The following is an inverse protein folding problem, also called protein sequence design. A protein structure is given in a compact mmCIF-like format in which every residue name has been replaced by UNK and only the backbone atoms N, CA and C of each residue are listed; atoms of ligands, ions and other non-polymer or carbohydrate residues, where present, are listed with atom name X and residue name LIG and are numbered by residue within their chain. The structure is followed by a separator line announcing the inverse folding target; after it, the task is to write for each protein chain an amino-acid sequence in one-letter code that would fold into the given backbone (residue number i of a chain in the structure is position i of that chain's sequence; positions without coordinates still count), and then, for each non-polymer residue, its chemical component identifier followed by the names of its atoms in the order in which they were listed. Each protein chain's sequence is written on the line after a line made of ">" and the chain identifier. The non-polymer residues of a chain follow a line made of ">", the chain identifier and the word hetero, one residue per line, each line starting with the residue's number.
data_IF_386504142851
#
_entry.id   IF_386504142851
#
_cell.length_a   1.000
_cell.length_b   1.000
_cell.length_c   1.000
_cell.angle_alpha   90.00
_cell.angle_beta   90.00
_cell.angle_gamma   90.00
#
_symmetry.space_group_name_H-M   'P 1'
#
loop_
_entity.id
_entity.type
_entity.pdbx_description
1 polymer ?
#
# COMPACT_ATOMS: atom_id res chain seq x y z
N UNK A 1 4.07 -9.87 13.88
CA UNK A 1 4.97 -9.97 12.18
C UNK A 1 4.70 -9.95 11.17
N UNK A 2 3.32 -11.30 11.17
CA UNK A 2 3.24 -12.42 10.33
C UNK A 2 2.13 -11.16 8.90
N UNK A 3 1.49 -10.43 10.16
CA UNK A 3 0.35 -9.33 8.75
C UNK A 3 0.93 -8.86 7.95
N UNK A 4 1.63 -7.70 8.57
CA UNK A 4 2.61 -6.55 7.81
C UNK A 4 3.47 -7.62 6.57
N UNK A 5 3.76 -9.13 6.70
CA UNK A 5 4.65 -9.70 5.59
C UNK A 5 3.17 -10.33 4.22
N UNK A 6 2.11 -10.97 5.04
CA UNK A 6 1.15 -11.13 4.16
C UNK A 6 0.84 -10.15 3.64
N UNK A 7 0.28 -8.85 3.91
CA UNK A 7 0.17 -7.71 3.17
C UNK A 7 1.29 -7.29 1.75
N UNK A 8 2.37 -6.86 2.21
CA UNK A 8 3.01 -6.95 1.36
C UNK A 8 2.92 -8.01 0.64
N UNK A 9 3.23 -9.31 0.79
CA UNK A 9 3.51 -10.41 -0.65
C UNK A 9 2.28 -10.68 -1.32
N UNK A 10 0.98 -10.37 -0.59
CA UNK A 10 -0.86 -9.99 -1.34
C UNK A 10 -0.71 -8.66 -2.57
N UNK A 11 0.39 -7.58 -2.04
CA UNK A 11 0.17 -6.16 -2.24
C UNK A 11 1.29 -6.54 -3.81
N UNK A 12 2.00 -7.60 -3.47
CA UNK A 12 3.26 -7.42 -4.71
C UNK A 12 2.80 -8.47 -5.73
N UNK A 13 1.37 -9.23 -5.55
CA UNK A 13 1.15 -9.99 -6.44
C UNK A 13 0.69 -9.82 -8.17
N UNK A 14 0.14 -8.37 -8.23
CA UNK A 14 -0.20 -7.87 -9.44
C UNK A 14 1.55 -7.34 -10.51
N UNK A 15 2.66 -7.35 -9.79
CA UNK A 15 3.92 -6.70 -10.34
C UNK A 15 4.40 -8.21 -10.41
N UNK A 16 4.07 -9.51 -9.82
CA UNK A 16 4.59 -10.34 -9.90
C UNK A 16 4.33 -11.17 -11.22
N UNK A 17 3.00 -10.86 -11.37
CA UNK A 17 2.24 -11.62 -12.52
C UNK A 17 2.95 -10.70 -13.62
N UNK A 18 2.90 -9.84 -13.77
CA UNK A 18 3.63 -8.80 -14.74
C UNK A 18 4.74 -8.97 -15.41
N UNK A 19 5.51 -9.34 -14.48
CA UNK A 19 6.87 -9.93 -14.86
C UNK A 19 6.72 -11.14 -15.34
N UNK A 20 6.13 -12.00 -14.68
CA UNK A 20 5.58 -13.35 -15.41
C UNK A 20 5.11 -13.21 -17.04
N UNK A 21 4.23 -12.67 -16.95
CA UNK A 21 3.67 -12.18 -17.95
C UNK A 21 4.89 -11.87 -19.33
N UNK A 22 5.51 -10.75 -19.27
CA UNK A 22 6.24 -10.50 -19.79
C UNK A 22 7.73 -10.87 -20.27
N UNK A 23 8.03 -11.71 -19.44
CA UNK A 23 8.80 -13.42 -19.28
C UNK A 23 8.18 -14.22 -20.78
N UNK A 24 7.16 -14.59 -20.92
CA UNK A 24 6.35 -15.62 -21.51
C UNK A 24 6.01 -14.52 -22.69
N UNK A 25 5.74 -13.46 -23.02
CA UNK A 25 5.58 -12.85 -23.87
C UNK A 25 6.62 -12.40 -25.08
N UNK A 26 6.98 -13.32 -26.01
CA UNK A 26 7.97 -12.95 -27.41
C UNK A 26 7.45 -12.11 -28.29
N UNK A 27 7.42 -10.88 -28.18
CA UNK A 27 6.78 -9.75 -29.08
C UNK A 27 6.27 -8.81 -28.50
N UNK A 28 6.64 -7.18 -28.71
CA UNK A 28 6.37 -5.94 -28.45
C UNK A 28 7.01 -6.25 -26.84
N UNK A 29 7.20 -4.77 -26.12
CA UNK A 29 8.28 -4.15 -25.16
C UNK A 29 6.60 -4.13 -24.04
N UNK A 30 6.14 -5.36 -23.68
CA UNK A 30 5.76 -5.47 -22.73
C UNK A 30 6.08 -4.47 -21.85
N UNK A 31 5.60 -3.50 -20.85
CA UNK A 31 6.97 -3.41 -19.89
C UNK A 31 7.06 -3.82 -18.74
N UNK A 32 8.03 -4.20 -17.60
CA UNK A 32 8.22 -5.24 -16.53
C UNK A 32 7.22 -4.47 -15.07
N UNK A 33 7.23 -3.14 -15.26
CA UNK A 33 6.17 -2.29 -14.18
C UNK A 33 5.41 -1.65 -14.87
N UNK A 34 4.32 -1.55 -14.18
CA UNK A 34 3.37 -0.10 -14.58
C UNK A 34 2.86 0.55 -13.31
N UNK A 35 2.61 1.69 -13.63
CA UNK A 35 2.09 2.50 -12.64
C UNK A 35 1.39 2.04 -11.95
N UNK A 36 0.02 1.38 -12.79
CA UNK A 36 -0.86 0.15 -12.00
C UNK A 36 -0.92 -0.63 -10.90
N UNK A 37 0.39 -1.49 -11.55
CA UNK A 37 1.00 -2.14 -10.11
C UNK A 37 1.11 -1.64 -8.91
N UNK A 38 1.94 -0.48 -8.69
CA UNK A 38 1.99 0.00 -7.79
C UNK A 38 1.11 0.59 -7.20
N UNK A 39 0.12 1.59 -7.83
CA UNK A 39 -1.45 1.80 -7.06
C UNK A 39 -1.77 0.97 -6.38
N UNK A 40 -2.14 -0.45 -7.00
CA UNK A 40 -2.77 -2.12 -6.74
C UNK A 40 -2.04 -1.92 -5.57
N UNK A 41 -0.44 -2.09 -5.14
CA UNK A 41 0.04 -2.80 -4.46
C UNK A 41 -0.28 -1.38 -2.99
N UNK A 42 -0.40 -0.13 -3.51
CA UNK A 42 -0.50 0.58 -2.12
C UNK A 42 -1.87 0.84 -1.79
N UNK A 43 -3.15 0.57 -2.91
CA UNK A 43 -4.29 0.29 -2.11
C UNK A 43 -5.00 -0.89 -1.11
N UNK A 44 -3.80 -2.42 -1.55
CA UNK A 44 -3.91 -3.16 -0.61
C UNK A 44 -2.85 -2.98 0.85
N UNK A 45 -1.70 -2.17 0.96
CA UNK A 45 -1.78 -1.88 1.78
C UNK A 45 -2.46 -1.09 3.11
N UNK A 46 -3.02 0.20 2.10
CA UNK A 46 -3.52 0.67 2.82
C UNK A 46 -5.34 0.44 3.74
N UNK A 47 -5.78 -0.72 2.81
CA UNK A 47 -6.83 -1.66 3.23
C UNK A 47 -6.50 -2.20 4.42
N UNK A 48 -5.60 -3.29 3.80
CA UNK A 48 -4.73 -4.11 5.00
C UNK A 48 -4.63 -3.16 6.30
N UNK A 49 -3.77 -2.02 6.29
CA UNK A 49 -3.65 -1.00 7.30
C UNK A 49 -5.04 -0.81 8.41
N UNK A 50 -6.26 -0.59 7.37
CA UNK A 50 -7.68 -0.11 7.90
C UNK A 50 -8.03 -1.72 8.86
N UNK A 51 -7.93 -3.11 8.12
CA UNK A 51 -8.11 -4.11 8.77
C UNK A 51 -7.79 -4.31 10.16
N UNK A 52 -6.46 -4.02 10.15
CA UNK A 52 -5.66 -4.50 11.26
C UNK A 52 -6.19 -3.44 12.44
N UNK A 53 -5.93 -2.25 12.33
CA UNK A 53 -6.36 -1.23 13.42
C UNK A 53 -7.61 -1.88 14.05
N UNK A 54 -8.48 -2.24 12.64
CA UNK A 54 -10.25 -2.66 13.38
C UNK A 54 -9.73 -4.31 14.41
N UNK A 55 -8.97 -4.68 13.73
CA UNK A 55 -9.14 -6.26 14.21
C UNK A 55 -8.37 -5.55 16.23
N UNK A 56 -7.12 -4.87 16.24
CA UNK A 56 -7.06 -4.66 17.36
C UNK A 56 -7.73 -3.68 17.97
N UNK A 57 -8.60 -4.04 18.88
CA UNK A 57 -9.90 -3.46 19.48
C UNK A 57 -9.53 -2.72 21.04
N UNK A 58 -8.58 -2.30 21.32
CA UNK A 58 -7.90 -1.71 22.27
C UNK A 58 -9.00 -0.29 22.20
N UNK A 59 -9.42 0.48 23.55
CA UNK A 59 -10.61 1.39 23.42
C UNK A 59 -9.43 2.63 23.10
N UNK A 60 -10.45 3.21 21.68
CA UNK A 60 -9.95 4.35 21.63
C UNK A 60 -9.10 5.49 21.90
N UNK A 61 -7.92 5.00 21.22
CA UNK A 61 -6.48 5.64 21.21
C UNK A 61 -6.51 6.51 19.90
N UNK A 62 -6.34 7.66 20.48
CA UNK A 62 -6.01 8.51 19.58
C UNK A 62 -5.44 8.27 18.14
N UNK A 63 -4.26 7.67 18.30
CA UNK A 63 -3.10 7.04 17.56
C UNK A 63 -4.32 6.76 16.34
N UNK A 64 -5.27 5.72 16.90
CA UNK A 64 -5.83 4.87 15.69
C UNK A 64 -6.66 6.11 14.81
N UNK A 65 -7.51 7.04 14.78
CA UNK A 65 -8.00 8.17 14.55
C UNK A 65 -7.06 8.70 13.32
N UNK A 66 -6.20 8.92 13.98
CA UNK A 66 -4.52 9.66 12.72
C UNK A 66 -4.81 8.64 12.00
N UNK A 67 -4.01 7.39 12.06
CA UNK A 67 -3.27 6.34 11.23
C UNK A 67 -4.88 6.25 10.00
N UNK A 68 -6.24 5.85 10.65
CA UNK A 68 -7.41 5.69 9.58
C UNK A 68 -7.39 6.82 8.89
N UNK A 69 -7.83 7.98 9.32
CA UNK A 69 -7.58 8.96 8.51
C UNK A 69 -6.79 9.28 7.18
N UNK A 70 -5.47 8.96 7.77
CA UNK A 70 -4.41 8.99 6.93
C UNK A 70 -4.73 7.78 5.43
N UNK A 71 -4.74 7.04 5.92
CA UNK A 71 -5.17 5.84 4.90
C UNK A 71 -6.26 5.77 4.02
N UNK A 72 -7.55 6.46 4.47
CA UNK A 72 -8.64 6.85 3.80
C UNK A 72 -7.96 7.74 2.96
N UNK A 73 -7.56 9.21 3.19
CA UNK A 73 -6.89 9.71 2.45
C UNK A 73 -5.90 9.26 1.44
N UNK A 74 -4.60 8.40 1.65
CA UNK A 74 -4.36 7.80 0.70
C UNK A 74 -4.79 6.95 -0.09
N UNK A 75 -5.84 6.25 0.25
CA UNK A 75 -6.67 5.55 -0.45
C UNK A 75 -7.37 6.21 -1.85
N UNK A 76 -7.67 7.80 -1.65
CA UNK A 76 -8.76 8.72 -1.99
C UNK A 76 -7.35 9.06 -3.24
N UNK A 77 -6.30 9.59 -2.46
CA UNK A 77 -4.96 9.88 -3.40
C UNK A 77 -4.98 8.88 -4.50
N UNK A 78 -4.43 7.59 -4.32
CA UNK A 78 -4.54 6.30 -5.22
C UNK A 78 -5.76 6.20 -6.68
N UNK A 79 -7.08 6.64 -6.02
CA UNK A 79 -8.31 6.47 -6.90
C UNK A 79 -7.88 7.88 -7.55
N UNK A 80 -7.53 9.06 -7.27
CA UNK A 80 -7.25 9.92 -8.31
C UNK A 80 -5.95 9.67 -9.36
N UNK A 81 -4.82 9.04 -8.95
CA UNK A 81 -3.93 8.42 -9.74
C UNK A 81 -4.17 7.35 -10.69
N UNK A 82 -5.41 6.34 -10.13
CA UNK A 82 -6.13 5.75 -10.92
C UNK A 82 -6.68 6.61 -12.23
N UNK A 83 -7.55 7.39 -12.28
CA UNK A 83 -7.54 8.23 -13.21
C UNK A 83 -6.83 9.06 -14.16
N UNK A 84 -5.48 9.62 -13.37
CA UNK A 84 -4.52 9.97 -14.06
C UNK A 84 -3.88 9.18 -15.17
N UNK A 85 -3.64 7.48 -14.49
CA UNK A 85 -3.19 7.08 -15.60
C UNK A 85 -3.84 6.06 -16.70
N UNK A 86 -5.19 5.83 -16.37
CA UNK A 86 -6.23 5.99 -17.40
C UNK A 86 -6.03 7.27 -18.20
N UNK A 87 -6.59 8.43 -17.95
CA UNK A 87 -6.37 9.11 -19.00
C UNK A 87 -5.06 9.91 -19.84
N UNK A 88 -3.75 9.08 -19.01
CA UNK A 88 -2.42 9.31 -19.76
C UNK A 88 -2.57 8.10 -21.07
N UNK A 89 -3.06 7.30 -20.98
CA UNK A 89 -3.65 6.23 -22.33
C UNK A 89 -4.22 7.05 -23.19
N UNK A 90 -5.21 8.21 -23.14
CA UNK A 90 -6.03 8.36 -23.97
C UNK A 90 -5.74 9.61 -24.38
N UNK A 91 -4.93 10.50 -23.84
CA UNK A 91 -4.65 11.70 -23.93
C UNK A 91 -3.19 12.39 -23.80
N UNK A 92 -2.62 12.14 -25.29
CA UNK A 92 -1.23 12.51 -25.13
C UNK A 92 -0.14 13.67 -24.52
N UNK A 93 -1.08 14.61 -24.07
CA UNK A 93 -0.88 15.58 -23.52
C UNK A 93 -0.60 15.61 -21.76
N UNK A 94 -0.38 14.39 -21.76
CA UNK A 94 0.04 13.84 -20.20
C UNK A 94 1.10 13.47 -20.02
N UNK A 95 1.74 13.76 -19.10
CA UNK A 95 3.49 13.26 -19.16
C UNK A 95 3.41 11.68 -17.85
N UNK A 96 3.65 10.48 -19.02
CA UNK A 96 3.07 9.08 -18.55
C UNK A 96 4.47 8.96 -17.38
N UNK A 97 5.76 9.65 -17.84
CA UNK A 97 6.99 9.35 -16.84
C UNK A 97 6.55 9.97 -15.96
N UNK A 98 6.19 11.11 -15.43
CA UNK A 98 5.05 11.83 -14.16
C UNK A 98 4.81 11.01 -13.26
N UNK A 99 3.45 10.42 -14.19
CA UNK A 99 2.75 9.69 -13.37
C UNK A 99 3.19 8.67 -13.07
N UNK A 100 3.86 8.16 -13.67
CA UNK A 100 4.55 6.50 -13.23
C UNK A 100 5.65 6.90 -11.64
N UNK A 101 6.42 7.70 -11.89
CA UNK A 101 7.48 8.60 -10.57
C UNK A 101 6.21 8.40 -9.35
N UNK A 102 5.21 9.54 -9.41
CA UNK A 102 4.40 9.66 -8.45
C UNK A 102 3.71 8.43 -7.75
N UNK A 103 3.52 7.48 -8.95
CA UNK A 103 2.75 6.21 -8.28
C UNK A 103 4.12 5.15 -8.06
N UNK A 104 4.86 5.04 -8.73
CA UNK A 104 5.74 4.59 -7.88
C UNK A 104 6.20 4.76 -6.05
N UNK A 105 6.34 6.04 -6.20
CA UNK A 105 6.67 6.75 -4.86
C UNK A 105 5.55 6.57 -3.68
N UNK A 106 4.78 6.56 -4.03
CA UNK A 106 3.02 6.34 -2.68
C UNK A 106 3.07 4.92 -2.05
N UNK A 107 3.20 4.18 -2.48
CA UNK A 107 3.90 2.88 -1.88
C UNK A 107 4.96 3.27 -0.80
N UNK A 108 5.93 3.28 -1.38
CA UNK A 108 6.75 3.45 -0.19
C UNK A 108 6.21 4.10 0.92
N UNK A 109 5.63 5.27 0.96
CA UNK A 109 5.24 6.02 2.03
C UNK A 109 3.97 5.54 2.83
N UNK A 110 3.24 4.39 2.00
CA UNK A 110 2.22 3.33 2.67
C UNK A 110 3.12 2.53 3.39
N UNK A 111 4.30 2.20 2.80
CA UNK A 111 4.81 0.99 3.43
C UNK A 111 5.54 1.29 4.50
N UNK A 112 6.19 3.18 4.96
CA UNK A 112 6.46 3.75 6.19
C UNK A 112 5.25 3.64 6.83
N UNK A 113 3.86 3.95 6.52
CA UNK A 113 3.20 3.75 7.56
C UNK A 113 2.55 2.46 8.06
N UNK A 114 2.50 1.41 7.28
CA UNK A 114 2.47 -0.02 7.82
C UNK A 114 3.58 -0.19 8.60
N UNK A 115 4.72 0.38 8.51
CA UNK A 115 5.67 0.00 9.35
C UNK A 115 5.79 0.68 10.80
N UNK A 116 4.88 1.97 11.04
CA UNK A 116 4.89 2.75 11.79
C UNK A 116 3.92 2.09 13.06
N UNK A 117 2.87 1.96 12.06
CA UNK A 117 1.55 1.09 12.54
C UNK A 117 2.16 -0.14 13.47
N UNK A 118 3.00 -1.23 12.90
CA UNK A 118 3.81 -2.55 13.66
C UNK A 118 4.71 -2.68 14.37
N UNK A 119 4.99 -0.80 14.30
CA UNK A 119 6.03 -0.88 15.40
C UNK A 119 5.30 -0.46 16.82
N UNK A 120 3.92 0.46 16.59
CA UNK A 120 3.47 0.84 17.89
C UNK A 120 2.33 -0.07 18.77
N UNK A 121 1.46 -0.92 17.15
CA UNK A 121 1.71 -2.45 18.02
C UNK A 121 2.31 -3.32 18.67
N UNK A 122 3.29 -3.64 18.10
CA UNK A 122 5.12 -4.42 18.94
C UNK A 122 5.06 -3.84 20.05
N UNK A 123 4.88 -2.64 19.98
CA UNK A 123 5.03 -1.72 21.93
C UNK A 123 3.89 -1.95 22.35
N UNK A 124 3.04 -1.61 22.24
CA UNK A 124 1.47 -2.28 22.98
C UNK A 124 1.38 -3.79 23.63
N UNK A 125 2.03 -4.62 22.73
CA UNK A 125 1.74 -5.67 23.03
C UNK A 125 2.54 -6.56 24.46
N UNK A 126 3.97 -5.84 24.64
CA UNK A 126 5.05 -5.60 25.40
C UNK A 126 4.97 -5.12 26.50
N UNK A 127 4.13 -3.98 26.48
CA UNK A 127 3.45 -3.32 27.79
C UNK A 127 2.91 -3.83 28.75
N UNK A 128 1.54 -4.88 27.64
CA UNK A 128 0.76 -5.51 28.01
C UNK A 128 0.86 -6.54 29.31
N UNK A 129 2.09 -7.94 28.46
CA UNK A 129 2.43 -8.19 29.36
C UNK A 129 3.22 -8.25 30.12
N UNK A 130 4.62 -7.47 30.28
CA UNK A 130 4.68 -7.05 32.00
C UNK A 130 3.57 -6.58 33.05
N UNK A 131 2.65 -5.76 32.53
CA UNK A 131 1.39 -5.71 33.78
C UNK A 131 0.74 -6.62 34.03
N UNK A 132 0.89 -7.72 33.51
CA UNK A 132 0.02 -9.12 33.48
C UNK A 132 0.65 -10.23 33.97
N UNK A 133 2.38 -9.98 34.29
CA UNK A 133 3.41 -10.93 35.18
C UNK A 133 3.62 -10.23 36.10
N UNK A 134 3.46 -9.22 36.99
CA UNK A 134 2.91 -8.23 38.20
C UNK A 134 1.59 -8.97 39.06
#
# INVERSE_FOLDING_TARGET
>A
MTWLVYTVLLGLVPIVIRILVASFVSGENVPFFSAADFISLGMVMQISLLTEIRYHDSADAWWKKIFIGFSIFAIMMYAVMVAFTLLSEVVDRINKESVFIVCMSMPVVSFALCWALYDRVAYLSVATEEVAND
#
